data_IF_594126624898
#
_entry.id   IF_594126624898
#
_cell.length_a   1.000
_cell.length_b   1.000
_cell.length_c   1.000
_cell.angle_alpha   90.00
_cell.angle_beta   90.00
_cell.angle_gamma   90.00
#
_symmetry.space_group_name_H-M   'P 1'
#
loop_
_entity.id
_entity.type
_entity.pdbx_description
1 polymer ?
#
# COMPACT_ATOMS: atom_id res chain seq x y z
N UNK A 1 -3.99 -18.83 -3.65
CA UNK A 1 -3.79 -18.17 -5.28
C UNK A 1 -2.55 -18.48 -5.14
N UNK A 2 -1.64 -18.45 -6.26
CA UNK A 2 -0.10 -18.60 -6.20
C UNK A 2 0.09 -17.33 -6.60
N UNK A 3 -0.11 -16.89 -7.69
CA UNK A 3 0.06 -15.43 -7.54
C UNK A 3 -1.38 -14.53 -7.68
N UNK A 4 -0.62 -13.01 -7.87
CA UNK A 4 -1.36 -11.68 -7.28
C UNK A 4 -1.05 -10.67 -8.53
N UNK A 5 -1.97 -10.49 -9.43
CA UNK A 5 -2.46 -8.85 -10.15
C UNK A 5 -3.02 -7.83 -9.24
N UNK A 6 -1.95 -7.00 -9.08
CA UNK A 6 -2.76 -5.64 -8.58
C UNK A 6 -2.48 -4.69 -9.23
N UNK A 7 -3.75 -4.24 -10.13
CA UNK A 7 -3.63 -3.14 -11.13
C UNK A 7 -4.02 -1.76 -10.22
N UNK A 8 -2.99 -0.93 -10.67
CA UNK A 8 -2.84 0.04 -9.81
C UNK A 8 -3.13 1.22 -11.07
N UNK A 9 -3.46 2.49 -10.34
CA UNK A 9 -4.03 3.66 -11.02
C UNK A 9 -2.40 4.69 -11.22
N UNK A 10 -1.94 5.12 -12.10
CA UNK A 10 -0.67 5.40 -11.60
C UNK A 10 -0.77 7.03 -11.41
N UNK A 11 -2.20 7.80 -12.27
CA UNK A 11 -3.15 9.17 -11.92
C UNK A 11 -3.29 9.00 -10.05
N UNK A 12 -3.58 8.21 -9.90
CA UNK A 12 -3.63 8.12 -8.33
C UNK A 12 -2.83 7.09 -7.11
N UNK A 13 -1.48 7.25 -7.67
CA UNK A 13 -0.69 5.54 -6.88
C UNK A 13 -0.73 5.89 -5.77
N UNK A 14 -0.45 7.23 -4.79
CA UNK A 14 -0.91 7.20 -3.17
C UNK A 14 -1.80 6.56 -2.99
N UNK A 15 -2.90 6.37 -3.33
CA UNK A 15 -4.21 5.89 -2.88
C UNK A 15 -4.81 4.47 -3.07
N UNK A 16 -3.55 3.96 -4.35
CA UNK A 16 -3.78 2.72 -4.73
C UNK A 16 -2.68 1.73 -4.30
N UNK A 17 -1.77 2.58 -3.28
CA UNK A 17 -0.34 1.93 -2.65
C UNK A 17 -1.15 1.20 -1.39
N UNK A 18 -1.94 1.85 -1.32
CA UNK A 18 -2.36 1.59 0.56
C UNK A 18 -3.16 -0.19 0.30
N UNK A 19 -3.90 -0.65 -0.72
CA UNK A 19 -4.06 -1.69 -1.05
C UNK A 19 -2.91 -2.59 -1.53
N UNK A 20 -1.64 -1.69 -2.33
CA UNK A 20 -1.00 -2.53 -2.76
C UNK A 20 0.29 -3.64 -1.51
N UNK A 21 0.32 -2.05 -0.51
CA UNK A 21 1.07 -2.83 0.69
C UNK A 21 0.77 -3.82 1.32
N UNK A 22 -0.69 -4.08 1.67
CA UNK A 22 -1.34 -4.97 2.23
C UNK A 22 -1.31 -6.56 1.54
N UNK A 23 -1.10 -5.83 0.14
CA UNK A 23 -1.07 -7.19 -0.62
C UNK A 23 0.03 -7.79 -0.58
N UNK A 24 1.22 -7.01 -0.53
CA UNK A 24 2.73 -7.49 -0.65
C UNK A 24 3.08 -8.28 0.70
N UNK A 25 2.48 -7.77 1.87
CA UNK A 25 2.70 -7.76 3.40
C UNK A 25 2.04 -9.87 3.44
N UNK A 26 1.38 -10.05 2.76
CA UNK A 26 0.81 -11.49 2.34
C UNK A 26 1.76 -12.30 1.53
N UNK A 27 3.30 -11.98 1.38
CA UNK A 27 4.21 -12.83 0.76
C UNK A 27 3.34 -13.70 -0.34
N UNK A 28 2.17 -13.72 -1.21
CA UNK A 28 1.63 -13.75 -2.27
C UNK A 28 2.75 -13.34 -3.40
N UNK A 29 3.33 -14.02 -4.40
CA UNK A 29 4.01 -13.71 -5.32
C UNK A 29 2.84 -12.63 -5.99
N UNK A 30 3.49 -11.38 -6.38
CA UNK A 30 2.55 -10.14 -6.87
C UNK A 30 3.03 -9.50 -7.90
N UNK A 31 2.69 -9.17 -8.67
CA UNK A 31 3.00 -8.09 -10.24
C UNK A 31 2.02 -7.16 -9.83
N UNK A 32 2.92 -6.30 -10.23
CA UNK A 32 1.73 -4.31 -9.92
C UNK A 32 2.09 -4.21 -11.85
N UNK A 33 0.69 -4.13 -12.28
CA UNK A 33 -0.08 -3.26 -13.10
C UNK A 33 -0.44 -2.07 -13.15
N UNK A 34 0.78 -1.36 -13.57
CA UNK A 34 1.03 0.30 -13.17
C UNK A 34 0.26 0.59 -14.61
N UNK A 35 -1.26 1.16 -14.76
CA UNK A 35 -1.93 1.48 -15.29
C UNK A 35 -2.44 3.06 -15.71
N UNK A 36 -2.78 3.46 -16.50
CA UNK A 36 -3.48 4.81 -16.86
C UNK A 36 -1.95 5.87 -16.86
N UNK A 37 -0.48 4.75 -17.24
CA UNK A 37 0.28 6.12 -17.15
C UNK A 37 0.85 7.24 -18.20
N UNK A 38 -0.73 7.20 -19.31
CA UNK A 38 -0.82 8.62 -20.23
C UNK A 38 -1.76 9.40 -19.78
N UNK A 39 -2.40 8.90 -18.32
CA UNK A 39 -3.07 10.28 -17.54
C UNK A 39 -2.43 10.52 -16.72
N UNK A 40 -1.51 9.89 -16.07
CA UNK A 40 -0.59 10.79 -14.91
C UNK A 40 0.65 11.35 -16.05
N UNK A 41 1.05 11.07 -17.24
CA UNK A 41 1.93 12.04 -17.46
C UNK A 41 1.01 13.67 -17.96
N UNK A 42 -0.37 13.26 -18.28
CA UNK A 42 -0.99 14.19 -18.94
C UNK A 42 -1.05 15.51 -17.81
N UNK A 43 -1.22 14.65 -16.48
CA UNK A 43 -1.24 15.60 -15.03
C UNK A 43 0.13 15.88 -14.73
N UNK A 44 1.30 15.64 -15.28
CA UNK A 44 2.58 16.15 -15.21
C UNK A 44 2.83 15.26 -13.93
N UNK A 45 2.40 14.02 -13.92
CA UNK A 45 2.99 13.07 -12.70
C UNK A 45 3.65 12.45 -13.72
N UNK A 46 5.29 12.25 -13.00
CA UNK A 46 6.31 11.04 -13.95
C UNK A 46 6.42 9.83 -12.83
N UNK A 47 6.35 8.91 -13.08
CA UNK A 47 6.88 7.88 -12.50
C UNK A 47 7.92 7.15 -12.60
N UNK A 48 9.05 6.95 -11.98
CA UNK A 48 10.44 5.94 -12.19
C UNK A 48 9.48 4.49 -11.59
N UNK A 49 9.44 3.45 -12.50
CA UNK A 49 8.44 2.53 -12.62
C UNK A 49 9.66 1.52 -12.17
N UNK A 50 10.90 2.09 -12.63
CA UNK A 50 12.35 0.59 -11.84
C UNK A 50 12.32 0.99 -10.59
N UNK A 51 12.42 2.29 -9.38
CA UNK A 51 12.23 3.08 -8.73
C UNK A 51 11.30 2.42 -7.78
N UNK A 52 10.22 2.14 -8.36
CA UNK A 52 8.98 1.53 -8.17
C UNK A 52 8.80 0.50 -7.65
N UNK A 53 9.64 -0.87 -8.45
CA UNK A 53 9.95 -1.92 -8.46
C UNK A 53 10.42 -2.23 -7.14
N UNK A 54 11.81 -1.53 -7.00
CA UNK A 54 12.34 -1.88 -6.33
C UNK A 54 12.16 -1.58 -5.14
N UNK A 55 11.41 -0.45 -4.64
CA UNK A 55 10.71 -0.31 -3.56
C UNK A 55 9.54 -1.41 -2.70
N UNK A 56 9.17 -1.81 -3.75
CA UNK A 56 7.73 -2.52 -3.66
C UNK A 56 8.02 -3.84 -3.53
N UNK A 57 9.67 -4.31 -4.34
CA UNK A 57 10.23 -5.60 -4.26
C UNK A 57 9.58 -6.82 -5.07
N UNK A 58 8.45 -5.95 -5.91
CA UNK A 58 7.74 -7.13 -6.88
C UNK A 58 8.05 -6.21 -8.69
N UNK A 59 7.90 -6.91 -9.50
CA UNK A 59 7.79 -6.61 -10.48
C UNK A 59 6.84 -5.42 -11.01
N UNK A 60 6.99 -4.38 -11.45
CA UNK A 60 6.15 -3.14 -12.31
C UNK A 60 6.14 -2.89 -13.59
N UNK A 61 5.34 -3.80 -13.79
CA UNK A 61 4.70 -3.37 -15.33
C UNK A 61 3.97 -2.15 -15.79
N UNK A 62 4.30 -1.16 -16.36
CA UNK A 62 3.77 -0.06 -17.04
C UNK A 62 2.61 -0.25 -18.13
N UNK A 63 1.81 0.03 -17.76
CA UNK A 63 0.66 -0.06 -18.79
C UNK A 63 -0.24 1.06 -19.46
N UNK A 64 -0.91 1.00 -20.65
CA UNK A 64 -2.12 1.99 -21.22
C UNK A 64 -2.93 0.87 -22.05
N UNK A 65 -3.72 0.48 -21.18
CA UNK A 65 -4.55 -1.06 -21.42
C UNK A 65 -6.03 -0.76 -22.63
N UNK A 66 -5.97 0.89 -22.30
CA UNK A 66 -6.79 1.22 -23.50
C UNK A 66 -6.65 1.18 -25.27
N UNK A 67 -5.00 1.16 -24.96
CA UNK A 67 -3.82 1.22 -26.13
C UNK A 67 -3.30 -0.32 -26.21
N UNK A 68 -3.82 -1.16 -25.31
CA UNK A 68 -2.93 -2.38 -25.55
C UNK A 68 -0.95 -2.35 -25.14
N UNK A 69 -0.77 -1.68 -24.80
CA UNK A 69 0.29 -1.21 -24.17
C UNK A 69 0.93 -1.92 -23.13
N UNK A 70 1.74 -2.65 -22.97
CA UNK A 70 2.42 -3.17 -21.63
C UNK A 70 1.91 -4.80 -21.41
N UNK A 71 0.72 -4.94 -22.12
CA UNK A 71 -0.05 -6.13 -21.92
C UNK A 71 1.18 -7.22 -22.43
N UNK A 72 1.87 -7.58 -23.44
CA UNK A 72 2.78 -8.60 -23.32
C UNK A 72 3.73 -8.73 -22.36
N UNK A 73 4.21 -7.21 -21.88
CA UNK A 73 5.41 -7.58 -20.95
C UNK A 73 4.68 -8.00 -19.85
N UNK A 74 3.63 -7.97 -19.46
CA UNK A 74 2.49 -8.28 -18.20
C UNK A 74 2.41 -10.05 -18.56
N UNK A 75 2.25 -10.35 -19.40
CA UNK A 75 1.96 -11.64 -19.83
C UNK A 75 3.34 -12.53 -19.70
N UNK A 76 4.28 -11.80 -20.04
CA UNK A 76 6.04 -12.42 -19.64
C UNK A 76 5.89 -12.24 -18.14
N UNK A 77 5.37 -11.61 -17.43
CA UNK A 77 5.66 -10.89 -15.72
C UNK A 77 5.09 -12.21 -14.86
N UNK A 78 3.84 -12.34 -15.24
CA UNK A 78 2.67 -13.56 -15.22
C UNK A 78 3.85 -15.21 -14.86
N UNK A 79 3.75 -15.32 -16.76
CA UNK A 79 4.47 -16.49 -17.16
C UNK A 79 6.24 -16.83 -16.20
N UNK A 80 6.70 -15.52 -15.74
CA UNK A 80 8.52 -16.12 -15.02
C UNK A 80 7.56 -16.37 -13.21
N UNK A 81 6.56 -16.03 -12.85
CA UNK A 81 6.04 -16.52 -11.31
C UNK A 81 6.97 -16.33 -10.78
N UNK A 82 7.67 -15.01 -10.89
CA UNK A 82 8.83 -14.54 -10.18
C UNK A 82 7.94 -14.38 -8.11
N UNK A 83 9.31 -14.46 -7.42
CA UNK A 83 9.12 -14.29 -5.85
C UNK A 83 9.10 -12.80 -5.83
N UNK A 84 8.07 -12.31 -4.83
CA UNK A 84 8.75 -10.96 -3.94
C UNK A 84 9.90 -11.22 -3.51
N UNK A 85 10.68 -10.06 -3.60
CA UNK A 85 11.95 -10.02 -2.68
C UNK A 85 11.40 -9.63 -0.96
N UNK A 86 12.09 -10.20 -0.18
CA UNK A 86 11.60 -10.16 1.34
C UNK A 86 11.90 -8.84 1.56
N UNK A 87 11.78 -7.93 1.97
CA UNK A 87 11.56 -6.26 1.85
C UNK A 87 10.65 -5.79 3.11
N UNK A 88 11.50 -5.33 4.19
CA UNK A 88 10.56 -4.52 4.84
C UNK A 88 9.62 -3.28 4.40
N UNK A 89 8.41 -3.51 4.22
CA UNK A 89 7.65 -2.24 3.50
C UNK A 89 6.98 -1.40 4.31
N UNK A 90 6.55 -1.73 5.34
CA UNK A 90 5.64 -0.88 6.92
C UNK A 90 6.63 -1.03 7.68
N UNK A 91 7.25 -0.08 8.34
CA UNK A 91 7.98 0.53 9.41
C UNK A 91 6.93 0.11 10.83
N UNK A 92 6.33 -0.83 11.22
CA UNK A 92 5.25 -0.41 12.11
C UNK A 92 6.08 -0.60 14.01
N UNK A 93 5.24 0.09 14.74
CA UNK A 93 6.01 0.08 15.61
C UNK A 93 5.93 -0.98 16.90
N UNK A 94 7.18 -1.25 17.04
CA UNK A 94 7.85 -2.33 18.15
C UNK A 94 6.56 -3.10 18.73
N UNK A 95 5.99 -2.26 19.47
CA UNK A 95 4.64 -3.10 20.35
C UNK A 95 3.77 -3.55 19.57
N UNK A 96 2.89 -3.47 18.35
CA UNK A 96 2.37 -3.58 17.25
C UNK A 96 2.88 -4.98 16.78
N UNK A 97 4.16 -4.55 16.43
CA UNK A 97 4.79 -6.73 16.24
C UNK A 97 5.33 -6.89 17.23
N UNK A 98 5.38 -6.82 18.34
CA UNK A 98 5.54 -7.74 19.65
C UNK A 98 4.26 -8.66 19.49
N UNK A 99 3.12 -7.81 19.76
CA UNK A 99 1.43 -8.62 19.76
C UNK A 99 1.14 -8.87 18.37
N UNK A 100 1.35 -8.76 17.59
CA UNK A 100 1.07 -9.49 16.36
C UNK A 100 1.79 -10.65 16.06
N UNK A 101 2.83 -10.81 16.86
CA UNK A 101 3.87 -12.03 16.14
C UNK A 101 3.76 -13.01 17.69
N UNK A 102 2.60 -12.42 18.91
CA UNK A 102 2.32 -13.59 19.98
C UNK A 102 1.15 -14.13 19.17
N UNK A 103 0.36 -13.52 18.63
CA UNK A 103 -1.01 -13.60 18.28
C UNK A 103 -0.89 -14.51 17.38
N UNK A 104 0.40 -14.13 16.29
CA UNK A 104 0.89 -14.78 15.29
C UNK A 104 1.61 -16.83 15.45
N UNK A 105 2.02 -16.53 17.00
CA UNK A 105 2.97 -18.18 17.51
C UNK A 105 1.59 -18.74 17.95
N UNK A 106 0.27 -18.13 18.22
CA UNK A 106 -1.25 -19.60 18.54
C UNK A 106 -1.45 -19.83 17.12
N UNK A 107 -1.33 -19.20 16.44
CA UNK A 107 -2.06 -19.79 14.93
C UNK A 107 -1.88 -20.94 14.43
N UNK A 108 -2.96 -21.85 13.85
CA UNK A 108 -2.62 -23.10 13.27
C UNK A 108 -0.90 -22.73 12.13
N UNK A 109 -0.40 -23.89 12.22
CA UNK A 109 0.68 -23.72 11.82
C UNK A 109 0.77 -24.31 10.11
N UNK A 110 -0.53 -24.44 9.79
CA UNK A 110 -0.35 -24.60 7.94
C UNK A 110 0.02 -23.11 7.81
N UNK A 111 -0.40 -21.98 8.44
CA UNK A 111 -0.36 -21.20 7.38
C UNK A 111 1.20 -20.33 7.53
N UNK A 112 1.87 -20.09 6.55
CA UNK A 112 3.05 -19.46 6.58
C UNK A 112 3.25 -18.41 7.52
N UNK A 113 4.54 -18.52 7.82
CA UNK A 113 4.85 -17.44 9.45
C UNK A 113 4.40 -15.74 8.77
N UNK A 114 4.90 -15.48 7.85
CA UNK A 114 4.73 -13.98 6.98
C UNK A 114 2.99 -13.87 7.09
N UNK A 115 2.14 -14.75 6.82
CA UNK A 115 0.98 -14.71 6.60
C UNK A 115 0.12 -14.63 8.08
N UNK A 116 0.92 -15.48 9.14
CA UNK A 116 0.28 -15.51 10.19
C UNK A 116 0.41 -13.88 10.82
N UNK A 117 1.82 -13.03 10.96
CA UNK A 117 2.46 -12.00 11.18
C UNK A 117 1.05 -10.80 10.59
N UNK A 118 0.66 -11.09 9.46
CA UNK A 118 -0.03 -10.18 8.39
C UNK A 118 -1.41 -10.75 9.46
N UNK A 119 -2.36 -11.47 9.57
CA UNK A 119 -3.25 -11.83 10.09
C UNK A 119 -3.14 -11.70 11.28
N UNK A 120 -2.78 -11.42 12.58
CA UNK A 120 -2.29 -10.34 13.66
C UNK A 120 -2.07 -9.23 13.64
N UNK A 121 -1.58 -8.55 12.68
CA UNK A 121 -1.48 -6.77 12.54
C UNK A 121 -3.36 -6.82 12.19
N UNK A 122 -3.83 -7.58 11.13
CA UNK A 122 -5.44 -7.32 10.96
C UNK A 122 -6.07 -7.41 11.73
N UNK A 123 -6.06 -8.56 12.58
CA UNK A 123 -6.70 -8.63 13.97
C UNK A 123 -6.72 -7.33 15.29
N UNK A 124 -5.15 -6.98 14.89
CA UNK A 124 -5.22 -5.45 16.10
C UNK A 124 -5.55 -4.07 15.33
N UNK A 125 -5.71 -4.37 14.24
CA UNK A 125 -6.54 -3.65 13.28
C UNK A 125 -8.17 -3.43 13.26
N UNK A 126 -8.79 -4.51 13.63
CA UNK A 126 -10.12 -5.22 13.86
C UNK A 126 -10.89 -5.27 12.86
N UNK A 127 -9.80 -6.32 11.95
CA UNK A 127 -10.30 -7.17 10.80
C UNK A 127 -11.59 -8.38 11.24
N UNK A 128 -12.35 -8.52 11.31
CA UNK A 128 -13.40 -9.57 11.63
C UNK A 128 -13.16 -10.89 10.86
N UNK A 129 -12.88 -10.77 9.75
CA UNK A 129 -11.99 -12.16 8.79
C UNK A 129 -11.51 -12.91 9.33
N UNK A 130 -10.39 -11.92 9.63
CA UNK A 130 -8.87 -12.32 10.40
C UNK A 130 -9.10 -12.90 11.74
N UNK A 131 -9.83 -12.27 12.22
CA UNK A 131 -10.30 -12.93 13.79
C UNK A 131 -10.97 -14.33 13.51
N UNK A 132 -11.99 -14.53 12.47
CA UNK A 132 -12.64 -15.62 12.15
C UNK A 132 -11.74 -16.70 11.74
N UNK A 133 -10.72 -16.83 10.96
CA UNK A 133 -9.33 -17.51 10.65
C UNK A 133 -8.42 -18.13 11.87
N UNK A 134 -7.91 -16.80 12.67
CA UNK A 134 -7.65 -17.15 13.57
C UNK A 134 -7.25 -17.99 14.63
N UNK A 135 -8.67 -18.92 15.05
CA UNK A 135 -8.59 -19.84 15.40
C UNK A 135 -8.41 -19.56 17.06
N UNK A 136 -8.17 -19.45 18.01
CA UNK A 136 -7.75 -19.88 19.29
C UNK A 136 -6.76 -18.85 19.25
N UNK A 137 -6.06 -18.24 18.77
CA UNK A 137 -5.61 -16.63 19.03
C UNK A 137 -6.70 -15.81 19.09
N UNK A 138 -8.07 -15.42 18.79
CA UNK A 138 -9.00 -14.65 18.59
C UNK A 138 -9.13 -14.74 20.43
N UNK A 139 -9.34 -15.39 21.32
CA UNK A 139 -9.42 -15.05 22.43
C UNK A 139 -8.57 -14.31 22.99
N UNK A 140 -7.64 -14.74 22.19
CA UNK A 140 -6.02 -13.83 23.31
C UNK A 140 -5.99 -12.24 22.61
N UNK A 141 -7.13 -12.00 21.81
CA UNK A 141 -7.11 -10.74 20.99
C UNK A 141 -7.16 -9.57 22.34
N UNK A 142 -7.93 -9.63 23.13
CA UNK A 142 -8.16 -8.70 23.88
C UNK A 142 -7.28 -8.56 25.04
N UNK A 143 -6.69 -9.56 25.16
CA UNK A 143 -5.36 -9.21 25.83
C UNK A 143 -3.96 -8.23 25.18
N UNK A 144 -3.82 -8.82 23.87
CA UNK A 144 -2.89 -7.68 23.35
C UNK A 144 -3.79 -6.31 22.95
N UNK A 145 -5.09 -5.98 23.17
CA UNK A 145 -5.40 -4.82 22.93
C UNK A 145 -4.86 -4.43 24.53
N UNK A 146 -5.25 -5.02 25.09
CA UNK A 146 -5.32 -4.14 26.95
C UNK A 146 -3.97 -3.96 26.95
N UNK A 147 -2.91 -4.60 26.43
CA UNK A 147 -1.43 -4.35 26.66
C UNK A 147 -1.08 -3.53 25.93
N UNK A 148 -1.73 -3.01 24.48
CA UNK A 148 -1.23 -2.10 23.44
C UNK A 148 -1.85 -0.73 23.95
N UNK A 149 -2.60 -0.62 24.83
CA UNK A 149 -3.79 0.57 25.33
C UNK A 149 -2.42 1.20 26.36
N UNK A 150 -1.67 0.43 27.15
CA UNK A 150 -1.06 1.21 28.15
C UNK A 150 0.54 1.87 26.96
N UNK A 151 0.48 1.03 26.29
CA UNK A 151 1.60 2.15 25.33
C UNK A 151 1.39 2.78 24.02
N UNK A 152 0.32 2.44 23.42
CA UNK A 152 -0.91 3.16 22.58
C UNK A 152 -2.00 2.94 22.47
N UNK A 153 -2.32 4.83 22.02
CA UNK A 153 -3.56 4.73 22.08
C UNK A 153 -4.86 4.28 21.88
N UNK A 154 -4.32 3.98 20.25
CA UNK A 154 -4.94 3.70 18.87
C UNK A 154 -4.24 2.53 18.28
N UNK A 155 -4.51 1.33 18.29
CA UNK A 155 -3.23 0.58 17.40
C UNK A 155 -3.64 0.26 16.13
N UNK A 156 -5.30 0.51 15.79
CA UNK A 156 -5.66 0.98 14.29
C UNK A 156 -5.01 1.80 13.67
N UNK A 157 -5.25 2.68 14.21
CA UNK A 157 -4.58 4.21 13.49
C UNK A 157 -2.94 3.79 13.86
N UNK A 158 -2.32 3.56 14.43
CA UNK A 158 -0.56 3.46 14.40
C UNK A 158 -0.61 2.40 13.11
N UNK A 159 -1.44 1.30 13.01
CA UNK A 159 -1.22 0.86 11.47
C UNK A 159 -1.28 1.37 10.79
N UNK A 160 -2.20 2.02 10.37
CA UNK A 160 -2.76 2.83 8.94
C UNK A 160 -1.78 4.32 9.21
N UNK A 161 -1.48 4.83 9.93
CA UNK A 161 0.03 5.87 10.13
C UNK A 161 1.06 5.68 9.33
N UNK A 162 1.31 4.28 9.72
CA UNK A 162 2.75 3.17 9.45
C UNK A 162 2.34 2.86 7.68
N UNK A 163 1.56 2.57 7.59
CA UNK A 163 1.52 2.94 6.26
C UNK A 163 1.23 3.62 5.36
N UNK A 164 0.43 4.34 5.96
CA UNK A 164 0.71 6.39 5.21
C UNK A 164 1.92 6.83 4.88
N UNK A 165 3.01 6.61 6.23
CA UNK A 165 3.89 7.24 6.29
C UNK A 165 4.88 6.71 5.16
N UNK A 166 5.05 5.11 5.02
CA UNK A 166 5.90 4.53 3.89
C UNK A 166 4.65 4.88 2.77
N UNK A 167 3.69 5.07 2.70
CA UNK A 167 3.35 4.82 0.83
C UNK A 167 4.19 6.90 0.76
N UNK A 168 3.70 7.84 1.44
CA UNK A 168 4.40 9.26 1.68
C UNK A 168 6.18 9.13 0.88
N UNK A 169 6.99 8.04 1.81
CA UNK A 169 8.21 7.61 1.08
C UNK A 169 8.35 7.20 -0.01
N UNK A 170 7.44 6.46 -0.26
CA UNK A 170 7.64 5.36 -1.84
C UNK A 170 6.87 6.46 -2.55
N UNK A 171 6.28 7.40 -2.87
CA UNK A 171 5.96 7.95 -3.72
C UNK A 171 6.79 9.02 -3.99
N UNK A 172 7.35 9.91 -2.90
CA UNK A 172 8.41 10.84 -2.64
C UNK A 172 9.68 10.58 -3.73
N UNK A 173 10.10 9.33 -3.42
CA UNK A 173 11.05 8.97 -3.68
C UNK A 173 10.80 8.30 -5.57
N UNK A 174 9.74 8.11 -5.82
CA UNK A 174 9.36 7.30 -7.51
C UNK A 174 8.76 8.63 -7.73
N UNK A 175 8.02 9.60 -7.36
CA UNK A 175 7.01 10.40 -8.36
C UNK A 175 7.82 11.71 -8.04
N UNK A 176 8.14 12.51 -9.89
CA UNK A 176 8.55 13.51 -9.37
C UNK A 176 7.41 14.15 -10.06
N UNK A 177 6.59 15.23 -9.60
CA UNK A 177 5.91 16.04 -9.92
C UNK A 177 6.62 17.17 -11.03
N UNK A 178 6.44 17.21 -11.97
CA UNK A 178 6.79 18.24 -12.29
C UNK A 178 6.04 19.45 -12.45
N UNK A 179 6.35 20.42 -11.41
CA UNK A 179 5.68 21.76 -11.18
C UNK A 179 5.73 22.29 -12.34
N UNK A 180 4.36 21.88 -13.12
CA UNK A 180 3.60 22.92 -13.69
C UNK A 180 3.87 24.34 -13.20
N UNK A 181 3.86 25.49 -13.40
CA UNK A 181 4.10 27.16 -12.67
C UNK A 181 2.23 26.95 -12.75
N UNK A 182 1.71 27.28 -11.38
CA UNK A 182 0.21 27.33 -11.49
C UNK A 182 -0.17 28.11 -12.63
N UNK A 183 -1.04 27.76 -13.28
CA UNK A 183 -1.41 28.69 -14.88
C UNK A 183 -1.88 29.75 -14.38
N UNK A 184 -1.20 31.15 -15.04
CA UNK A 184 -1.24 32.22 -14.00
C UNK A 184 -2.63 32.30 -14.49
N UNK A 185 -3.71 31.78 -15.00
CA UNK A 185 -5.06 31.61 -15.32
C UNK A 185 -5.61 30.67 -14.21
N UNK A 186 -5.05 29.52 -13.53
CA UNK A 186 -5.73 29.38 -12.31
C UNK A 186 -5.37 30.57 -11.02
N UNK A 187 -4.17 30.97 -10.93
CA UNK A 187 -3.67 32.10 -9.80
C UNK A 187 -4.79 32.88 -10.11
N UNK A 188 -5.05 33.22 -11.39
CA UNK A 188 -5.85 34.35 -11.17
C UNK A 188 -7.37 34.11 -10.70
N UNK A 189 -7.89 32.96 -11.23
CA UNK A 189 -9.07 32.33 -10.73
C UNK A 189 -9.05 32.57 -8.70
N UNK A 190 -8.50 31.70 -8.33
CA UNK A 190 -7.78 31.61 -6.74
C UNK A 190 -7.81 33.12 -6.33
N UNK A 191 -7.11 34.46 -7.17
CA UNK A 191 -7.04 35.67 -6.52
C UNK A 191 -8.59 36.06 -6.77
N UNK A 192 -9.05 35.87 -7.41
CA UNK A 192 -11.11 36.35 -7.81
C UNK A 192 -11.79 36.18 -6.99
N UNK A 193 -11.46 34.49 -6.56
CA UNK A 193 -12.60 33.54 -6.04
C UNK A 193 -11.86 33.72 -4.24
N UNK A 194 -10.86 34.14 -3.77
CA UNK A 194 -10.10 34.36 -2.21
C UNK A 194 -10.58 35.83 -2.38
N UNK A 195 -10.94 36.54 -3.05
CA UNK A 195 -10.90 38.24 -2.58
C UNK A 195 -12.13 38.87 -1.91
N UNK A 196 -12.08 38.35 -0.69
CA UNK A 196 -12.73 38.75 -0.15
C UNK A 196 -13.88 40.18 -0.27
N UNK A 197 -13.58 40.79 -1.04
CA UNK A 197 -14.33 42.08 -1.58
C UNK A 197 -15.42 41.38 -3.03
N UNK A 198 -15.32 40.35 -3.19
CA UNK A 198 -15.64 39.96 -4.93
C UNK A 198 -16.67 38.38 -4.40
N UNK A 199 -16.49 37.92 -3.02
CA UNK A 199 -17.39 36.64 -2.73
C UNK A 199 -18.38 37.17 -1.69
N UNK A 200 -19.54 37.71 -2.19
CA UNK A 200 -21.12 37.70 -2.04
C UNK A 200 -21.91 35.97 -1.98
#
# INVERSE_FOLDING_TARGET
ADMLINVVDASNLERNLYLTLQLLELGIPCVVALNMLDIAEKQNIRIDVDALAARLGCPVIPLVSTRGRGIEALKMAIDRHQQNQDIELVHYPRPLLREADKLAEMMVTDIPPRQRRWLGLQMLEGDVYSRAFAGDAAHKLDVALAHLSEELDDPALHIADARYQSIAAICDAVSNTLTAEPSRFTAAMDKVILNRFLGL
#
